data_IF_093924496239
#
_entry.id   IF_093924496239
#
_cell.length_a   1.000
_cell.length_b   1.000
_cell.length_c   1.000
_cell.angle_alpha   90.00
_cell.angle_beta   90.00
_cell.angle_gamma   90.00
#
_symmetry.space_group_name_H-M   'P 1'
#
loop_
_entity.id
_entity.type
_entity.pdbx_description
1 polymer ?
#
# COMPACT_ATOMS: atom_id res chain seq x y z
N UNK A 1 4.87 1.99 -20.55
CA UNK A 1 4.62 2.62 -19.17
C UNK A 1 2.84 2.28 -19.15
N UNK A 2 2.52 2.17 -17.86
CA UNK A 2 0.71 1.84 -17.75
C UNK A 2 0.25 3.06 -17.09
N UNK A 3 -1.13 2.95 -17.40
CA UNK A 3 -1.96 4.24 -16.67
C UNK A 3 -2.30 3.95 -15.70
N UNK A 4 -2.53 2.88 -14.83
CA UNK A 4 -3.15 2.54 -13.90
C UNK A 4 -2.27 1.38 -13.01
N UNK A 5 -2.71 1.07 -11.60
CA UNK A 5 -2.56 -0.16 -11.32
C UNK A 5 -2.57 -1.32 -11.59
N UNK A 6 -3.70 -1.88 -12.99
CA UNK A 6 -4.22 -2.43 -13.25
C UNK A 6 -5.16 -3.53 -12.11
N UNK A 7 -5.56 -2.85 -10.87
CA UNK A 7 -6.25 -3.33 -9.88
C UNK A 7 -5.23 -4.20 -9.22
N UNK A 8 -4.37 -4.08 -9.42
CA UNK A 8 -3.22 -5.05 -8.27
C UNK A 8 -3.09 -4.24 -7.40
N UNK A 9 -2.74 -4.73 -6.13
CA UNK A 9 -2.38 -3.37 -5.02
C UNK A 9 -0.50 -4.68 -4.19
N UNK A 10 0.15 -3.65 -4.07
CA UNK A 10 0.80 -4.13 -3.16
C UNK A 10 0.44 -3.53 -1.75
N UNK A 11 0.80 -4.37 -0.54
CA UNK A 11 1.17 -4.17 1.03
C UNK A 11 2.08 -4.25 1.01
N UNK A 12 2.87 -3.49 1.54
CA UNK A 12 4.65 -3.57 1.73
C UNK A 12 4.88 -3.77 2.73
N UNK A 13 4.56 -4.44 3.92
CA UNK A 13 4.37 -5.39 5.28
C UNK A 13 5.47 -5.75 5.05
N UNK A 14 6.93 -5.73 4.65
CA UNK A 14 7.93 -6.77 4.14
C UNK A 14 8.44 -7.07 6.12
N UNK A 15 8.65 -5.67 7.19
CA UNK A 15 9.04 -5.95 8.01
C UNK A 15 7.51 -5.99 9.17
N UNK A 16 6.41 -6.20 8.87
CA UNK A 16 5.28 -5.76 9.53
C UNK A 16 5.19 -4.43 9.47
N UNK A 17 3.73 -4.10 9.86
CA UNK A 17 3.14 -2.56 9.68
C UNK A 17 3.46 -2.25 10.86
N UNK A 18 3.37 -1.04 11.02
CA UNK A 18 4.17 0.21 12.14
C UNK A 18 2.42 0.83 11.98
N UNK A 19 2.66 2.22 12.20
CA UNK A 19 1.43 3.14 12.34
C UNK A 19 0.65 3.18 11.27
N UNK A 20 -0.42 3.55 11.17
CA UNK A 20 -1.72 3.47 12.20
C UNK A 20 -1.56 1.77 12.77
N UNK A 21 -1.67 0.82 12.43
CA UNK A 21 -1.76 -0.36 12.55
C UNK A 21 -1.26 -1.31 13.38
N UNK A 22 0.56 -1.23 13.76
CA UNK A 22 1.29 -2.04 14.81
C UNK A 22 1.18 -3.53 15.00
N UNK A 23 1.14 -4.50 13.81
CA UNK A 23 1.06 -5.41 13.17
C UNK A 23 2.51 -5.75 12.59
N UNK A 24 2.95 -6.67 14.11
CA UNK A 24 4.92 -7.41 13.46
C UNK A 24 4.43 -8.55 13.47
N UNK A 25 3.05 -9.37 13.09
CA UNK A 25 3.06 -10.45 12.45
C UNK A 25 2.69 -10.64 11.07
N UNK A 26 2.27 -9.33 10.43
CA UNK A 26 1.89 -8.50 8.77
C UNK A 26 2.99 -8.68 8.06
N UNK A 27 2.61 -9.36 7.23
CA UNK A 27 3.62 -9.98 5.68
C UNK A 27 3.13 -9.04 4.41
N UNK A 28 4.17 -8.92 3.81
CA UNK A 28 4.37 -8.33 2.36
C UNK A 28 3.18 -9.34 1.49
N UNK A 29 2.27 -8.73 0.68
CA UNK A 29 1.16 -9.43 -0.13
C UNK A 29 0.82 -8.54 -1.04
N UNK A 30 1.12 -9.05 -2.66
CA UNK A 30 0.23 -8.43 -3.75
C UNK A 30 -1.11 -9.11 -4.10
N UNK A 31 -2.12 -8.20 -4.37
CA UNK A 31 -3.54 -9.12 -4.27
C UNK A 31 -3.46 -8.09 -5.61
N UNK A 32 -4.90 -8.89 -6.12
CA UNK A 32 -5.70 -8.31 -7.33
C UNK A 32 -4.54 -8.71 -9.24
N UNK A 33 -4.33 -9.80 -8.64
CA UNK A 33 -3.86 -10.59 -10.17
C UNK A 33 -4.85 -11.26 -10.54
N UNK A 34 -4.65 -10.40 -12.10
CA UNK A 34 -5.39 -11.40 -13.47
C UNK A 34 -4.55 -11.72 -14.34
N UNK A 35 -4.85 -12.63 -15.31
CA UNK A 35 -4.11 -12.58 -16.38
C UNK A 35 -3.35 -11.17 -17.37
N UNK A 36 -4.15 -10.39 -16.99
CA UNK A 36 -3.99 -9.25 -17.71
C UNK A 36 -3.08 -8.23 -16.49
N UNK A 37 -2.55 -8.15 -15.80
CA UNK A 37 -1.58 -7.78 -14.88
C UNK A 37 -0.30 -8.22 -15.41
N UNK A 38 0.55 -7.10 -15.66
CA UNK A 38 2.40 -6.89 -16.07
C UNK A 38 3.01 -6.11 -15.21
N UNK A 39 4.19 -6.32 -15.58
CA UNK A 39 5.03 -5.72 -14.40
C UNK A 39 5.37 -4.20 -14.19
N UNK A 40 4.04 -3.30 -15.27
CA UNK A 40 4.02 -2.46 -15.07
C UNK A 40 3.25 -1.98 -14.17
N UNK A 41 2.32 -2.72 -14.13
CA UNK A 41 0.93 -2.24 -12.69
C UNK A 41 1.20 -2.81 -11.31
N UNK A 42 2.09 -3.72 -11.49
CA UNK A 42 3.40 -4.81 -9.90
C UNK A 42 3.66 -2.92 -9.61
N UNK A 43 4.57 -2.33 -10.63
CA UNK A 43 5.75 -1.20 -10.84
C UNK A 43 5.13 -0.34 -10.05
N UNK A 44 3.66 0.09 -10.51
CA UNK A 44 2.85 1.32 -10.14
C UNK A 44 1.91 1.22 -8.90
N UNK A 45 1.12 -0.21 -8.59
CA UNK A 45 1.24 -0.62 -7.44
C UNK A 45 2.32 -0.64 -5.85
N UNK A 46 3.40 -0.60 -6.38
CA UNK A 46 4.71 -0.75 -5.32
C UNK A 46 4.80 0.75 -4.73
N UNK A 47 4.61 2.04 -5.99
CA UNK A 47 4.27 3.11 -6.18
C UNK A 47 3.26 4.04 -5.28
N UNK A 48 2.16 3.32 -5.85
CA UNK A 48 0.94 3.41 -4.75
C UNK A 48 0.89 3.28 -3.54
N UNK A 49 1.37 2.07 -2.85
CA UNK A 49 1.67 1.84 -2.12
C UNK A 49 2.32 2.74 -0.52
N UNK A 50 3.48 3.41 -1.00
CA UNK A 50 3.74 4.22 -0.17
C UNK A 50 2.99 5.63 -0.37
N UNK A 51 2.02 6.02 -1.54
CA UNK A 51 1.33 6.89 -1.15
C UNK A 51 0.22 6.64 -0.03
N UNK A 52 -0.77 5.38 -0.47
CA UNK A 52 -1.67 5.12 0.70
C UNK A 52 -1.09 4.86 2.11
N UNK A 53 0.23 4.30 2.39
CA UNK A 53 0.67 4.53 3.76
C UNK A 53 0.93 5.50 4.15
N UNK A 54 1.51 6.94 3.46
CA UNK A 54 1.75 8.33 3.78
C UNK A 54 0.24 9.34 4.17
N UNK A 55 -1.05 8.42 3.68
CA UNK A 55 -2.37 9.23 3.65
C UNK A 55 -2.36 8.28 5.05
N UNK A 56 -2.47 7.39 5.25
CA UNK A 56 -2.61 6.50 6.05
C UNK A 56 -2.31 7.14 7.56
N UNK A 57 -0.88 7.76 7.35
CA UNK A 57 -0.30 8.03 8.56
C UNK A 57 -0.84 9.65 9.31
N UNK A 58 -1.19 10.67 8.03
CA UNK A 58 -1.63 12.09 7.67
C UNK A 58 -2.73 11.54 8.74
N UNK A 59 -3.74 11.00 8.11
CA UNK A 59 -5.27 10.67 8.54
C UNK A 59 -4.98 9.74 10.79
N UNK A 60 -4.08 9.30 10.59
CA UNK A 60 -3.72 8.92 11.87
C UNK A 60 -3.30 10.31 12.81
N UNK A 61 -2.20 11.09 12.26
CA UNK A 61 -2.23 12.56 12.54
C UNK A 61 -3.17 13.30 13.19
N UNK A 62 -4.22 13.85 11.71
CA UNK A 62 -5.38 14.25 12.58
C UNK A 62 -6.34 14.29 13.32
N UNK A 63 -6.43 12.93 13.17
CA UNK A 63 -7.00 12.27 14.56
C UNK A 63 -6.41 12.33 15.49
N UNK A 64 -5.48 12.01 15.57
CA UNK A 64 -4.24 12.73 17.64
C UNK A 64 -4.66 14.10 17.39
N UNK A 65 -4.60 15.01 16.41
CA UNK A 65 -3.75 16.30 16.46
C UNK A 65 -5.40 17.00 16.83
N UNK A 66 -6.77 16.68 16.61
CA UNK A 66 -8.05 17.81 16.63
C UNK A 66 -8.42 18.43 15.83
N UNK A 67 -7.73 18.15 15.08
CA UNK A 67 -7.84 19.08 13.84
C UNK A 67 -8.37 18.47 12.34
#
# INVERSE_FOLDING_TARGET
TVEDNGGVYVVPAFSGLFAPHWRSDARGVIVGLTRFANRGHIARAALESTAFQAAEQLDAMRADSGV
#
